data_IF_958831669842
#
_entry.id   IF_958831669842
#
_cell.length_a   1.000
_cell.length_b   1.000
_cell.length_c   1.000
_cell.angle_alpha   90.00
_cell.angle_beta   90.00
_cell.angle_gamma   90.00
#
_symmetry.space_group_name_H-M   'P 1'
#
loop_
_entity.id
_entity.type
_entity.pdbx_description
1 polymer ?
#
# COMPACT_ATOMS: atom_id res chain seq x y z
N UNK A 1 -13.68 20.47 6.36
CA UNK A 1 -12.93 19.89 6.97
C UNK A 1 -13.05 18.43 7.27
N UNK A 2 -12.27 17.58 7.06
CA UNK A 2 -12.35 16.18 6.68
C UNK A 2 -10.74 15.71 8.08
N UNK A 3 -11.47 15.73 9.18
CA UNK A 3 -11.11 15.09 10.09
C UNK A 3 -10.77 13.47 10.83
N UNK A 4 -9.71 13.52 11.06
CA UNK A 4 -9.43 11.52 11.49
C UNK A 4 -10.20 11.49 12.93
N UNK A 5 -10.74 10.06 12.45
CA UNK A 5 -11.63 9.86 13.32
C UNK A 5 -11.28 8.14 13.88
N UNK A 6 -11.39 8.29 15.09
CA UNK A 6 -10.84 6.94 16.03
C UNK A 6 -12.03 6.31 16.43
N UNK A 7 -11.96 4.86 15.91
CA UNK A 7 -13.19 3.93 16.36
C UNK A 7 -12.38 2.45 17.60
N UNK A 8 -12.78 2.11 18.20
CA UNK A 8 -11.75 1.15 19.03
C UNK A 8 -13.19 0.96 19.66
N UNK A 9 -12.94 -0.36 20.48
CA UNK A 9 -12.90 -1.55 21.42
C UNK A 9 -11.94 -1.58 22.68
N UNK A 10 -12.46 -1.93 23.68
CA UNK A 10 -11.22 -1.64 24.90
C UNK A 10 -9.90 -2.90 24.64
N UNK A 11 -10.05 -4.02 24.05
CA UNK A 11 -9.02 -4.96 23.19
C UNK A 11 -9.46 -5.02 21.97
N UNK A 12 -8.79 -4.74 21.30
CA UNK A 12 -8.04 -5.07 19.64
C UNK A 12 -7.31 -3.39 18.99
N UNK A 13 -7.76 -3.31 17.69
CA UNK A 13 -7.63 -2.30 16.92
C UNK A 13 -7.99 -1.40 17.23
N UNK A 14 -7.35 0.06 17.00
CA UNK A 14 -7.83 1.43 16.85
C UNK A 14 -7.64 1.63 15.09
N UNK A 15 -8.80 2.29 15.05
CA UNK A 15 -9.20 2.44 13.60
C UNK A 15 -8.41 3.99 13.24
N UNK A 16 -7.89 4.39 12.29
CA UNK A 16 -7.66 5.86 12.41
C UNK A 16 -8.05 6.22 10.67
N UNK A 17 -8.98 6.94 10.38
CA UNK A 17 -9.72 7.18 9.20
C UNK A 17 -8.68 8.75 8.84
N UNK A 18 -8.10 8.57 7.85
CA UNK A 18 -7.10 9.60 7.40
C UNK A 18 -7.99 10.67 6.27
N UNK A 19 -7.45 12.10 6.07
CA UNK A 19 -8.40 12.31 5.13
C UNK A 19 -8.22 11.85 3.75
N UNK A 20 -9.54 11.75 3.04
CA UNK A 20 -9.37 11.71 2.16
C UNK A 20 -8.26 11.60 0.49
N UNK A 21 -8.01 13.08 0.89
CA UNK A 21 -7.00 12.76 -0.40
C UNK A 21 -5.38 13.15 0.61
N UNK A 22 -5.06 11.83 -0.34
CA UNK A 22 -3.45 11.30 0.36
C UNK A 22 -2.13 12.30 0.14
N UNK A 23 -2.45 13.31 -0.17
CA UNK A 23 -1.48 14.49 -0.80
C UNK A 23 -1.91 15.21 0.95
N UNK A 24 -2.72 15.57 1.46
CA UNK A 24 -2.55 16.63 2.32
C UNK A 24 -2.36 15.72 3.74
N UNK A 25 -2.23 14.47 3.87
CA UNK A 25 -2.07 13.52 4.97
C UNK A 25 -0.51 13.32 4.55
N UNK A 26 0.07 12.58 3.55
CA UNK A 26 1.44 12.58 3.06
C UNK A 26 2.37 13.57 3.32
N UNK A 27 2.10 14.56 2.62
CA UNK A 27 3.14 15.56 1.76
C UNK A 27 2.98 16.60 2.82
N UNK A 28 1.74 16.86 3.47
CA UNK A 28 1.97 18.02 4.65
C UNK A 28 2.33 17.53 5.86
N UNK A 29 3.38 18.63 6.62
CA UNK A 29 4.16 18.07 8.18
C UNK A 29 2.88 17.43 8.92
N UNK A 30 1.78 17.31 8.64
CA UNK A 30 0.64 17.28 10.16
C UNK A 30 0.64 15.87 9.98
N UNK A 31 0.18 15.41 8.90
CA UNK A 31 -0.11 13.47 8.91
C UNK A 31 1.14 12.78 9.46
N UNK A 32 2.23 13.12 9.17
CA UNK A 32 3.53 12.47 9.66
C UNK A 32 3.61 12.25 11.33
N UNK A 33 3.60 13.95 11.76
CA UNK A 33 3.63 14.28 12.86
C UNK A 33 2.68 13.75 13.65
N UNK A 34 1.51 13.55 13.29
CA UNK A 34 0.08 12.52 14.12
C UNK A 34 0.42 11.43 13.62
N UNK A 35 1.37 10.83 12.97
CA UNK A 35 1.59 9.43 13.32
C UNK A 35 2.97 8.94 14.19
N UNK A 36 3.82 9.97 13.71
CA UNK A 36 5.19 9.63 14.32
C UNK A 36 4.69 10.06 16.51
N UNK A 37 3.71 10.43 16.81
CA UNK A 37 3.14 10.83 18.34
C UNK A 37 2.08 9.54 18.61
N UNK A 38 1.34 8.73 17.73
CA UNK A 38 0.84 7.94 17.87
C UNK A 38 1.73 6.47 18.01
N UNK A 39 2.67 6.47 16.80
CA UNK A 39 3.64 5.41 17.13
C UNK A 39 4.43 5.22 18.12
N UNK A 40 4.51 6.01 19.41
CA UNK A 40 5.43 6.56 20.27
C UNK A 40 4.44 5.55 21.40
N UNK A 41 2.92 5.36 21.63
CA UNK A 41 2.58 4.94 22.65
C UNK A 41 2.09 3.36 22.37
N UNK A 42 2.17 3.36 20.99
CA UNK A 42 1.13 2.10 20.52
C UNK A 42 2.14 1.74 18.90
N UNK A 43 2.31 0.46 19.08
CA UNK A 43 2.50 -0.19 17.65
C UNK A 43 1.56 -0.04 16.61
N UNK A 44 1.68 0.87 15.33
CA UNK A 44 1.29 1.15 14.32
C UNK A 44 1.77 1.15 13.21
N UNK A 45 1.07 0.94 11.81
CA UNK A 45 0.97 0.67 10.68
C UNK A 45 0.09 0.99 9.77
N UNK A 46 0.31 1.45 8.65
CA UNK A 46 -0.25 1.77 7.45
C UNK A 46 -1.33 0.72 6.65
N UNK A 47 -2.22 1.31 6.35
CA UNK A 47 -2.62 0.29 5.62
C UNK A 47 -2.92 1.41 3.84
N UNK A 48 -2.39 1.02 2.89
CA UNK A 48 -2.68 1.51 1.75
C UNK A 48 -3.02 0.75 0.92
N UNK A 49 -3.90 1.64 0.50
CA UNK A 49 -5.39 1.32 -0.31
C UNK A 49 -5.21 1.37 -2.30
N UNK A 50 -5.29 0.48 -2.76
CA UNK A 50 -4.91 0.32 -3.85
C UNK A 50 -6.63 0.53 -4.29
N UNK A 51 -6.99 1.42 -5.39
CA UNK A 51 -8.08 0.96 -6.75
C UNK A 51 -7.71 0.36 -7.28
N UNK A 52 -8.27 -0.59 -8.05
CA UNK A 52 -8.46 -1.45 -9.08
C UNK A 52 -8.50 -0.78 -10.36
N UNK A 53 -9.67 0.21 -10.67
CA UNK A 53 -9.57 0.72 -11.94
C UNK A 53 -8.44 1.82 -11.94
N UNK A 54 -7.97 2.38 -10.97
CA UNK A 54 -6.68 3.17 -11.16
C UNK A 54 -5.40 2.39 -10.91
N UNK A 55 -5.52 1.15 -11.08
CA UNK A 55 -4.06 0.52 -11.35
C UNK A 55 -4.22 -0.75 -12.45
N UNK A 56 -5.13 -0.25 -12.77
CA UNK A 56 -5.47 -1.28 -14.47
C UNK A 56 -4.16 -1.72 -15.38
N UNK A 57 -3.67 -0.70 -15.78
CA UNK A 57 -2.42 -0.75 -16.42
C UNK A 57 -1.01 -1.11 -15.59
N UNK A 58 0.09 -2.02 -15.94
CA UNK A 58 0.96 -2.52 -15.65
C UNK A 58 2.12 -1.35 -14.48
N UNK A 59 1.81 -0.21 -15.74
CA UNK A 59 2.62 0.80 -15.53
C UNK A 59 1.77 1.68 -13.68
N UNK A 60 0.67 1.94 -14.08
CA UNK A 60 -0.30 2.21 -13.00
C UNK A 60 0.46 1.32 -11.79
N UNK A 61 0.02 0.13 -11.71
CA UNK A 61 0.58 -0.69 -10.65
C UNK A 61 1.45 -0.74 -9.99
N UNK A 62 2.72 -0.28 -11.03
CA UNK A 62 4.30 -0.13 -10.44
C UNK A 62 4.30 1.39 -9.82
N UNK A 63 3.77 2.48 -10.00
CA UNK A 63 3.05 3.71 -9.51
C UNK A 63 2.51 3.56 -8.17
N UNK A 64 1.30 2.59 -8.37
CA UNK A 64 0.59 2.70 -7.24
C UNK A 64 1.96 2.09 -5.98
N UNK A 65 2.49 0.95 -6.34
CA UNK A 65 3.23 0.20 -5.47
C UNK A 65 4.47 1.01 -4.87
N UNK A 66 5.13 2.07 -5.43
CA UNK A 66 5.84 2.79 -5.41
C UNK A 66 5.53 4.08 -4.18
N UNK A 67 3.83 3.74 -4.74
CA UNK A 67 3.62 4.69 -3.69
C UNK A 67 3.17 4.47 -2.27
N UNK A 68 3.19 3.35 -2.14
CA UNK A 68 2.69 2.38 -0.94
C UNK A 68 4.69 2.39 -0.09
N UNK A 69 5.51 2.63 -0.98
CA UNK A 69 6.95 2.48 -0.56
C UNK A 69 6.97 4.17 0.17
N UNK A 70 6.93 4.85 -0.57
CA UNK A 70 6.69 6.46 -0.06
C UNK A 70 6.16 6.66 1.20
N UNK A 71 4.86 5.71 1.20
CA UNK A 71 4.01 5.96 2.11
C UNK A 71 4.49 5.71 3.40
N UNK A 72 5.13 4.16 3.78
CA UNK A 72 6.31 3.65 4.25
C UNK A 72 7.40 5.13 4.87
N UNK A 73 8.46 5.21 3.91
CA UNK A 73 9.39 5.90 4.27
C UNK A 73 8.98 7.25 4.99
N UNK A 74 7.73 7.94 4.51
CA UNK A 74 7.37 9.16 4.70
C UNK A 74 6.54 9.24 6.42
N UNK A 75 5.58 7.99 6.49
CA UNK A 75 5.43 7.76 7.59
C UNK A 75 5.81 7.36 8.63
N UNK A 76 7.57 6.50 8.57
CA UNK A 76 7.94 6.23 9.66
C UNK A 76 7.35 4.95 9.94
N UNK A 77 6.41 3.81 9.60
CA UNK A 77 5.86 2.83 10.33
C UNK A 77 5.77 1.80 9.16
N UNK A 78 5.57 0.84 9.58
CA UNK A 78 5.39 -0.39 8.23
C UNK A 78 4.54 0.03 7.60
N UNK A 79 4.22 -0.38 6.77
CA UNK A 79 2.97 -0.60 5.94
C UNK A 79 2.68 -1.28 5.11
N UNK A 80 1.33 -1.87 5.47
CA UNK A 80 0.65 -2.55 4.40
C UNK A 80 -0.52 -2.67 3.04
N UNK A 81 -0.18 -3.24 2.23
CA UNK A 81 -0.78 -2.44 0.95
C UNK A 81 -2.32 -3.72 0.49
N UNK A 82 -3.39 -3.04 0.26
CA UNK A 82 -4.50 -3.81 -0.18
C UNK A 82 -5.04 -3.24 -1.61
N UNK A 83 -5.75 -4.10 -2.43
CA UNK A 83 -6.57 -3.60 -3.41
C UNK A 83 -8.12 -3.76 -2.74
N UNK A 84 -8.90 -2.67 -2.60
CA UNK A 84 -10.04 -2.67 -2.33
C UNK A 84 -10.98 -2.95 -3.69
N UNK A 85 -12.68 -3.30 -3.38
CA UNK A 85 -13.46 -3.00 -4.39
C UNK A 85 -13.30 -4.13 -5.44
N UNK A 86 -12.71 -5.05 -4.87
CA UNK A 86 -12.58 -6.78 -6.37
C UNK A 86 -13.91 -7.08 -6.24
N UNK A 87 -14.89 -6.63 -5.35
CA UNK A 87 -16.29 -6.87 -5.77
C UNK A 87 -16.76 -6.44 -7.10
N UNK A 88 -16.02 -5.55 -7.58
CA UNK A 88 -16.40 -4.54 -9.09
C UNK A 88 -15.58 -4.67 -10.00
N UNK A 89 -14.18 -5.36 -9.84
CA UNK A 89 -13.07 -6.04 -10.28
C UNK A 89 -13.26 -7.39 -11.12
N UNK A 90 -13.52 -7.21 -12.38
CA UNK A 90 -13.31 -8.11 -13.17
C UNK A 90 -11.99 -9.31 -13.30
N UNK A 91 -11.35 -8.72 -11.91
CA UNK A 91 -9.69 -8.25 -12.15
C UNK A 91 -8.65 -9.79 -12.39
N UNK A 92 -9.02 -10.36 -13.63
CA UNK A 92 -7.97 -11.40 -14.13
C UNK A 92 -7.13 -11.10 -14.52
N UNK A 93 -6.68 -9.89 -15.12
CA UNK A 93 -5.38 -9.43 -15.71
C UNK A 93 -5.17 -8.75 -14.08
N UNK A 94 -5.01 -7.91 -12.86
CA UNK A 94 -4.47 -7.39 -12.08
C UNK A 94 -4.16 -8.44 -10.95
N UNK A 95 -4.86 -9.85 -11.48
CA UNK A 95 -4.53 -10.90 -10.45
C UNK A 95 -2.79 -11.68 -10.89
N UNK A 96 -2.63 -11.51 -12.56
CA UNK A 96 -1.80 -11.98 -12.98
C UNK A 96 -0.49 -10.76 -13.08
N UNK A 97 -0.76 -9.53 -12.96
CA UNK A 97 0.20 -8.68 -12.88
C UNK A 97 0.50 -8.37 -11.31
N UNK A 98 0.18 -8.93 -10.10
CA UNK A 98 0.58 -9.13 -8.85
C UNK A 98 1.26 -10.28 -8.40
N UNK A 99 0.78 -11.26 -9.37
CA UNK A 99 1.66 -12.51 -9.29
C UNK A 99 2.89 -12.79 -9.56
N UNK A 100 2.91 -11.77 -10.88
CA UNK A 100 4.26 -12.16 -11.49
C UNK A 100 4.90 -11.11 -11.54
N UNK A 101 5.96 -10.39 -10.76
CA UNK A 101 6.30 -9.35 -11.10
C UNK A 101 7.46 -9.12 -12.59
N UNK A 102 7.72 -10.19 -12.55
CA UNK A 102 8.59 -10.52 -13.79
C UNK A 102 7.76 -10.27 -15.14
N UNK A 103 6.70 -10.67 -15.41
CA UNK A 103 5.36 -10.19 -16.19
C UNK A 103 5.33 -8.66 -16.15
N UNK A 104 5.50 -7.93 -14.90
CA UNK A 104 5.13 -6.84 -14.65
C UNK A 104 5.87 -6.16 -15.51
N UNK A 105 7.01 -5.70 -14.84
CA UNK A 105 8.28 -5.60 -15.48
C UNK A 105 8.50 -5.56 -16.97
N UNK A 106 8.34 -6.56 -17.94
CA UNK A 106 8.19 -6.29 -19.00
C UNK A 106 7.57 -5.92 -19.68
N UNK A 107 6.17 -6.18 -19.39
CA UNK A 107 5.14 -5.23 -19.64
C UNK A 107 5.50 -3.36 -20.14
N UNK A 108 5.59 -3.01 -18.97
CA UNK A 108 5.98 -2.40 -19.14
C UNK A 108 7.14 -1.30 -19.80
N UNK A 109 8.45 -2.78 -19.94
CA UNK A 109 9.41 -2.36 -21.02
C UNK A 109 9.08 -2.31 -22.33
N UNK A 110 7.74 -2.88 -22.33
CA UNK A 110 6.91 -2.88 -24.39
C UNK A 110 6.29 -2.03 -23.93
N UNK A 111 5.72 -1.10 -23.27
CA UNK A 111 5.16 0.15 -23.41
C UNK A 111 5.69 1.41 -23.88
N UNK A 112 6.74 1.79 -23.63
CA UNK A 112 7.36 2.53 -24.02
C UNK A 112 8.73 2.85 -24.89
N UNK A 113 9.43 3.42 -25.74
CA UNK A 113 10.57 3.39 -26.49
C UNK A 113 11.79 4.42 -26.00
N UNK A 114 12.83 3.90 -26.51
CA UNK A 114 14.11 4.45 -26.05
C UNK A 114 14.78 5.09 -24.86
N UNK A 115 14.86 6.01 -24.47
CA UNK A 115 15.53 6.27 -22.95
C UNK A 115 14.02 5.72 -21.87
N UNK A 116 13.14 6.32 -21.88
CA UNK A 116 11.91 6.04 -20.86
C UNK A 116 11.30 4.93 -20.84
N UNK A 117 11.63 3.67 -22.03
CA UNK A 117 12.33 2.59 -21.62
C UNK A 117 12.98 1.99 -20.76
N UNK A 118 14.61 2.85 -21.02
CA UNK A 118 15.45 2.44 -20.32
C UNK A 118 15.15 2.96 -18.48
N UNK A 119 14.39 4.01 -17.83
CA UNK A 119 13.97 4.66 -17.26
C UNK A 119 13.12 3.48 -16.46
N UNK A 120 12.29 2.74 -17.42
CA UNK A 120 11.50 1.73 -16.66
C UNK A 120 12.19 0.84 -16.30
N UNK A 121 12.96 0.51 -17.27
CA UNK A 121 13.44 -0.85 -16.95
C UNK A 121 14.16 -0.81 -15.10
N UNK A 122 15.29 0.75 -15.19
CA UNK A 122 15.61 0.80 -13.68
C UNK A 122 14.78 0.92 -12.57
N UNK A 123 13.63 1.65 -12.74
CA UNK A 123 12.59 1.83 -11.92
C UNK A 123 11.90 0.71 -11.13
N UNK A 124 11.57 -0.62 -12.14
CA UNK A 124 11.58 -1.54 -11.91
C UNK A 124 12.09 -2.86 -10.79
N UNK A 125 13.78 -2.47 -11.22
CA UNK A 125 14.41 -3.37 -10.17
C UNK A 125 14.44 -2.72 -9.06
N UNK A 126 14.51 -1.36 -8.85
CA UNK A 126 13.95 -0.67 -7.61
C UNK A 126 13.17 -0.95 -7.04
N UNK A 127 11.76 -1.07 -7.41
CA UNK A 127 10.46 -1.31 -7.34
C UNK A 127 10.48 -3.10 -6.76
N UNK A 128 11.12 -3.76 -7.26
CA UNK A 128 11.42 -5.22 -7.00
C UNK A 128 12.15 -5.61 -5.65
N UNK A 129 13.22 -4.64 -5.89
CA UNK A 129 14.02 -5.12 -4.19
C UNK A 129 13.11 -3.96 -3.29
N UNK A 130 12.50 -3.23 -3.32
CA UNK A 130 11.75 -2.54 -2.58
C UNK A 130 9.79 -3.69 -2.33
N UNK A 131 9.43 -3.97 -2.97
CA UNK A 131 8.65 -4.71 -2.81
C UNK A 131 8.54 -6.36 -2.15
N UNK A 132 9.89 -6.92 -2.21
CA UNK A 132 10.32 -8.17 -1.67
C UNK A 132 9.19 -8.11 -0.53
N UNK A 133 9.67 -7.45 0.58
CA UNK A 133 9.01 -7.59 1.93
C UNK A 133 7.00 -7.03 1.79
N UNK A 134 7.14 -6.58 0.48
CA UNK A 134 4.86 -6.21 0.62
C UNK A 134 4.56 -6.97 0.09
N UNK A 135 3.58 -7.84 1.06
CA UNK A 135 2.42 -8.39 0.52
C UNK A 135 1.15 -7.51 -0.10
N UNK A 136 0.65 -7.74 -1.35
CA UNK A 136 -0.39 -6.78 -1.39
C UNK A 136 -1.83 -7.76 -1.33
N UNK A 137 -2.77 -7.59 -0.51
CA UNK A 137 -3.94 -8.16 -0.09
C UNK A 137 -5.14 -7.89 -0.39
N UNK A 138 -6.04 -8.64 -1.26
CA UNK A 138 -7.20 -7.99 -1.89
C UNK A 138 -8.21 -8.19 -1.35
N UNK A 139 -9.02 -7.29 -0.86
CA UNK A 139 -10.48 -7.54 0.18
C UNK A 139 -11.43 -6.69 -0.95
N UNK A 140 -13.01 -6.85 -0.38
CA UNK A 140 -13.64 -5.69 -0.66
C UNK A 140 -14.41 -5.17 1.07
N UNK A 141 -14.21 -4.09 1.37
CA UNK A 141 -14.90 -3.97 1.85
C UNK A 141 -16.28 -3.19 1.68
N UNK A 142 -16.91 -3.77 0.93
CA UNK A 142 -18.64 -4.12 0.80
C UNK A 142 -18.91 -5.21 1.09
N UNK A 143 -18.34 -6.57 0.98
CA UNK A 143 -18.76 -7.60 0.84
C UNK A 143 -18.06 -8.66 1.99
N UNK A 144 -16.59 -8.04 2.38
CA UNK A 144 -16.26 -8.35 3.34
C UNK A 144 -15.10 -9.61 2.84
N UNK A 145 -14.78 -9.84 1.70
CA UNK A 145 -14.03 -10.56 0.99
C UNK A 145 -13.02 -10.78 1.47
N UNK A 146 -12.39 -11.78 1.61
CA UNK A 146 -10.49 -10.84 2.08
C UNK A 146 -10.13 -9.93 3.00
N UNK A 147 -11.16 -9.79 3.72
CA UNK A 147 -10.55 -9.00 5.08
C UNK A 147 -9.65 -10.23 6.41
N UNK A 148 -10.43 -11.27 6.04
CA UNK A 148 -9.55 -12.36 7.35
C UNK A 148 -7.90 -12.35 6.65
N UNK A 149 -7.81 -12.17 5.27
CA UNK A 149 -6.52 -12.41 5.21
C UNK A 149 -5.49 -10.93 5.30
N UNK A 150 -6.36 -9.81 5.72
CA UNK A 150 -5.22 -8.94 6.10
C UNK A 150 -4.86 -9.21 7.20
N UNK A 151 -5.37 -10.13 8.31
CA UNK A 151 -4.92 -9.70 9.82
C UNK A 151 -3.33 -10.12 9.79
N UNK A 152 -3.34 -11.51 9.31
CA UNK A 152 -1.79 -11.98 8.73
C UNK A 152 -1.09 -10.90 8.56
N UNK A 153 -0.40 -10.16 7.67
CA UNK A 153 0.14 -9.29 7.18
C UNK A 153 0.03 -7.87 8.17
N UNK A 154 -0.85 -7.61 8.64
CA UNK A 154 -1.06 -6.53 9.60
C UNK A 154 -0.31 -7.03 11.26
N UNK A 155 -0.46 -7.95 11.83
CA UNK A 155 0.04 -9.04 12.94
C UNK A 155 1.13 -8.92 12.19
N UNK A 156 2.29 -9.47 11.44
CA UNK A 156 3.38 -9.09 11.31
C UNK A 156 4.08 -8.07 11.05
N UNK A 157 3.56 -7.29 10.22
CA UNK A 157 4.09 -5.65 10.36
C UNK A 157 4.08 -5.04 11.53
N UNK A 158 3.52 -5.37 12.83
CA UNK A 158 3.18 -4.81 13.58
C UNK A 158 4.36 -5.53 14.28
N UNK A 159 4.85 -6.49 14.63
CA UNK A 159 5.53 -7.36 14.88
C UNK A 159 7.30 -7.25 15.08
N UNK A 160 7.40 -6.31 13.59
CA UNK A 160 8.62 -6.10 12.65
C UNK A 160 9.17 -4.67 13.91
N UNK A 161 8.93 -4.16 14.51
CA UNK A 161 9.37 -3.12 15.52
C UNK A 161 10.44 -3.86 16.18
N UNK A 162 9.75 -4.91 16.88
CA UNK A 162 10.26 -5.75 17.82
C UNK A 162 11.66 -5.88 17.76
N UNK A 163 12.36 -6.26 16.81
CA UNK A 163 13.59 -6.68 16.82
C UNK A 163 14.79 -5.09 16.74
N UNK A 164 14.41 -4.67 16.50
CA UNK A 164 15.31 -2.80 16.18
C UNK A 164 15.67 -2.21 17.52
N UNK A 165 15.32 -3.14 18.90
CA UNK A 165 15.84 -2.14 20.12
C UNK A 165 16.79 -3.31 21.57
#
# INVERSE_FOLDING_TARGET
MGGVRLAGYEEGFKLIDTPGQMELFLFREMGPKIIEALSRDSRTVAVYIIDPFLASAPSDLAISTSMSIITRLRLKVPAVSIVNKIDLAKADDLEKLLADESMLASRIAFEEYGLIADLSMKFMELIKDLSKAMRIVRVSAKTGEGMQDLYNPISDALCERGDLT
#
